data_IF_408691262457
#
_entry.id   IF_408691262457
#
_cell.length_a   1.000
_cell.length_b   1.000
_cell.length_c   1.000
_cell.angle_alpha   90.00
_cell.angle_beta   90.00
_cell.angle_gamma   90.00
#
_symmetry.space_group_name_H-M   'P 1'
#
loop_
_entity.id
_entity.type
_entity.pdbx_description
1 polymer ?
#
# COMPACT_ATOMS: atom_id res chain seq x y z
N UNK A 1 -7.34 -7.24 34.40
CA UNK A 1 -7.75 -7.57 33.17
C UNK A 1 -6.65 -7.22 32.69
N UNK A 2 -5.94 -8.41 32.43
CA UNK A 2 -4.73 -8.73 31.94
C UNK A 2 -4.55 -8.85 30.60
N UNK A 3 -3.85 -7.61 29.99
CA UNK A 3 -3.99 -7.61 28.39
C UNK A 3 -2.53 -8.69 28.37
N UNK A 4 -2.68 -9.49 27.42
CA UNK A 4 -2.06 -10.28 26.74
C UNK A 4 -1.69 -9.82 25.22
N UNK A 5 -0.88 -8.60 25.04
CA UNK A 5 -0.67 -8.66 23.42
C UNK A 5 0.98 -8.68 23.41
N UNK A 6 1.33 -10.26 22.89
CA UNK A 6 2.96 -9.93 22.83
C UNK A 6 2.71 -9.76 21.19
N UNK A 7 3.56 -8.83 20.70
CA UNK A 7 3.76 -9.21 19.28
C UNK A 7 5.51 -9.42 19.57
N UNK A 8 5.75 -11.01 19.24
CA UNK A 8 6.87 -11.70 19.34
C UNK A 8 7.03 -11.20 17.75
N UNK A 9 8.46 -10.64 17.08
CA UNK A 9 9.24 -10.84 15.72
C UNK A 9 10.12 -9.60 16.50
N UNK A 10 11.20 -10.01 16.31
CA UNK A 10 12.55 -9.20 16.43
C UNK A 10 13.01 -8.37 15.36
N UNK A 11 14.02 -8.01 15.66
CA UNK A 11 15.05 -7.08 14.86
C UNK A 11 14.33 -5.55 14.32
N UNK A 12 14.34 -4.81 15.26
CA UNK A 12 14.67 -3.18 14.90
C UNK A 12 16.34 -3.18 13.82
N UNK A 13 15.39 -3.82 12.33
CA UNK A 13 15.92 -2.79 11.58
C UNK A 13 15.37 -1.17 11.11
N UNK A 14 15.90 -0.35 11.26
CA UNK A 14 15.04 1.19 11.26
C UNK A 14 14.59 1.41 10.14
N UNK A 15 15.06 0.41 8.91
CA UNK A 15 14.34 0.93 7.75
C UNK A 15 12.88 0.49 7.60
N UNK A 16 12.31 1.44 7.54
CA UNK A 16 10.53 1.19 7.01
C UNK A 16 10.43 0.07 6.07
N UNK A 17 9.70 -0.88 6.42
CA UNK A 17 8.84 -2.16 5.44
C UNK A 17 8.33 -1.31 4.29
N UNK A 18 8.70 -1.25 3.29
CA UNK A 18 8.77 -0.59 2.34
C UNK A 18 7.59 -1.83 1.40
N UNK A 19 6.28 -1.45 0.59
CA UNK A 19 5.54 -2.52 0.62
C UNK A 19 4.87 -1.86 -1.02
N UNK A 20 5.27 -2.21 -1.59
CA UNK A 20 4.23 -2.63 -3.02
C UNK A 20 2.65 -2.17 -3.10
N UNK A 21 2.21 -0.89 -3.13
CA UNK A 21 0.11 -1.08 -2.77
C UNK A 21 0.24 -0.96 -4.13
N UNK A 22 -0.71 -1.98 -4.63
CA UNK A 22 -1.62 -2.04 -5.82
C UNK A 22 -2.86 -1.26 -5.98
N UNK A 23 -3.18 -0.06 -6.52
CA UNK A 23 -4.84 0.01 -6.81
C UNK A 23 -5.45 0.12 -7.68
N UNK A 24 -6.59 -0.13 -8.02
CA UNK A 24 -7.44 0.15 -8.99
C UNK A 24 -7.99 1.49 -9.14
N UNK A 25 -7.30 2.34 -10.42
CA UNK A 25 -7.28 3.56 -10.22
C UNK A 25 -8.52 4.00 -11.30
N UNK A 26 -9.60 5.08 -10.96
CA UNK A 26 -10.35 5.71 -11.90
C UNK A 26 -9.71 7.40 -12.28
N UNK A 27 -9.29 7.32 -13.50
CA UNK A 27 -9.27 8.95 -13.56
C UNK A 27 -10.42 9.78 -13.40
N UNK A 28 -10.50 11.11 -12.41
CA UNK A 28 -11.09 11.45 -12.46
C UNK A 28 -11.63 12.75 -13.25
N UNK A 29 -10.88 12.93 -14.24
CA UNK A 29 -11.01 14.36 -15.42
C UNK A 29 -11.32 13.36 -16.65
N UNK A 30 -11.20 12.41 -16.38
CA UNK A 30 -11.66 11.19 -17.37
C UNK A 30 -12.75 9.74 -17.34
N UNK A 31 -14.18 10.02 -17.54
CA UNK A 31 -14.95 9.08 -17.07
C UNK A 31 -14.98 8.03 -17.97
N UNK A 32 -14.64 8.35 -19.60
CA UNK A 32 -14.61 7.42 -20.44
C UNK A 32 -13.69 6.13 -20.40
N UNK A 33 -12.35 6.49 -19.73
CA UNK A 33 -11.39 5.67 -19.94
C UNK A 33 -11.14 4.30 -18.94
N UNK A 34 -11.35 3.24 -19.07
CA UNK A 34 -11.22 2.11 -18.61
C UNK A 34 -10.05 2.15 -17.32
N UNK A 35 -10.89 1.62 -15.98
CA UNK A 35 -10.07 1.76 -15.09
C UNK A 35 -8.64 0.87 -15.00
N UNK A 36 -7.97 1.72 -14.56
CA UNK A 36 -6.30 1.17 -14.66
C UNK A 36 -5.84 0.68 -13.14
N UNK A 37 -4.62 -0.25 -13.49
CA UNK A 37 -3.70 -0.84 -12.50
C UNK A 37 -2.55 0.23 -12.13
N UNK A 38 -2.51 0.59 -11.30
CA UNK A 38 -1.39 1.84 -10.60
C UNK A 38 -0.80 1.05 -9.20
N UNK A 39 0.64 1.11 -9.00
CA UNK A 39 1.68 0.77 -8.28
C UNK A 39 2.33 1.72 -7.32
N UNK A 40 2.62 1.72 -6.13
CA UNK A 40 3.47 2.62 -5.39
C UNK A 40 3.92 1.84 -4.38
N UNK A 41 5.60 2.31 -4.30
CA UNK A 41 5.94 2.02 -2.95
C UNK A 41 6.41 2.75 -2.12
N UNK A 42 5.56 2.52 -0.70
CA UNK A 42 5.37 2.90 0.51
C UNK A 42 5.27 2.37 1.63
N UNK A 43 6.02 3.00 2.81
CA UNK A 43 5.79 2.52 4.12
C UNK A 43 4.21 2.02 4.70
N UNK A 44 3.21 2.93 4.20
CA UNK A 44 1.75 2.75 4.42
C UNK A 44 0.71 2.91 3.72
N UNK A 45 -0.71 2.28 2.99
CA UNK A 45 -1.23 3.01 2.89
C UNK A 45 -1.65 4.03 2.48
N UNK A 46 -1.87 5.03 3.51
CA UNK A 46 -2.10 6.42 3.42
C UNK A 46 -1.07 7.24 2.59
N UNK A 47 -0.06 6.70 2.48
CA UNK A 47 1.09 7.51 1.83
C UNK A 47 1.06 6.73 0.12
N UNK A 48 0.84 6.08 0.02
CA UNK A 48 0.46 5.88 -1.26
C UNK A 48 -0.57 5.99 -1.92
N UNK A 49 -1.75 6.35 -0.97
CA UNK A 49 -3.05 6.85 -2.18
C UNK A 49 -2.68 8.28 -2.19
N UNK A 50 -2.13 8.86 -0.92
CA UNK A 50 -1.55 10.65 -0.82
C UNK A 50 -1.25 11.14 -2.70
N UNK A 51 0.12 9.90 -2.77
CA UNK A 51 0.70 10.73 -4.02
C UNK A 51 -0.30 10.24 -5.66
N UNK A 52 -1.76 9.66 -5.61
CA UNK A 52 -2.27 9.25 -6.79
C UNK A 52 -3.66 9.77 -6.77
N UNK A 53 -4.30 10.46 -5.04
CA UNK A 53 -5.21 10.76 -4.79
C UNK A 53 -5.83 12.01 -5.70
N UNK A 54 -4.80 12.99 -5.95
CA UNK A 54 -5.20 14.38 -6.65
C UNK A 54 -5.82 13.81 -8.34
N UNK A 55 -5.55 13.08 -8.98
CA UNK A 55 -5.83 12.36 -10.34
C UNK A 55 -7.08 10.97 -10.04
N UNK A 56 -7.06 10.26 -9.29
CA UNK A 56 -7.43 9.23 -9.24
C UNK A 56 -8.59 9.08 -8.03
N UNK A 57 -9.74 8.16 -8.66
CA UNK A 57 -10.50 7.61 -7.14
C UNK A 57 -9.92 6.05 -7.38
N UNK A 58 -9.49 5.76 -6.41
CA UNK A 58 -8.66 4.72 -5.51
C UNK A 58 -9.64 3.32 -4.93
N UNK A 59 -9.25 2.16 -5.77
CA UNK A 59 -9.61 0.86 -4.66
C UNK A 59 -8.66 0.46 -4.40
N UNK A 60 -8.40 0.02 -3.23
CA UNK A 60 -7.06 -0.82 -2.81
C UNK A 60 -7.10 -1.95 -3.44
N UNK A 61 -6.28 -2.59 -4.54
CA UNK A 61 -6.37 -3.80 -4.93
C UNK A 61 -5.31 -5.10 -4.54
N UNK A 62 -3.94 -4.90 -3.61
CA UNK A 62 -3.24 -5.37 -3.12
C UNK A 62 -2.34 -4.85 -2.30
N UNK A 63 -1.18 -5.31 -1.02
CA UNK A 63 -0.38 -5.02 -0.33
C UNK A 63 0.63 -6.27 -0.53
N UNK A 64 2.07 -5.43 -1.36
CA UNK A 64 3.26 -7.03 -1.15
C UNK A 64 4.11 -6.18 -0.79
N UNK A 65 5.04 -6.85 0.01
CA UNK A 65 6.12 -6.98 0.60
C UNK A 65 7.48 -6.36 -0.16
N UNK A 66 8.38 -5.69 -0.26
CA UNK A 66 9.37 -5.30 -1.31
C UNK A 66 10.42 -6.52 -1.23
N UNK A 67 10.84 -6.56 0.17
CA UNK A 67 11.16 -7.74 0.73
C UNK A 67 10.36 -9.27 0.46
N UNK A 68 11.17 -9.81 -0.63
CA UNK A 68 10.83 -11.19 -0.96
C UNK A 68 10.81 -12.26 0.45
N UNK A 69 9.47 -12.61 0.21
CA UNK A 69 9.62 -14.08 1.01
C UNK A 69 10.47 -15.01 0.68
N UNK A 70 11.46 -15.46 1.23
CA UNK A 70 12.50 -16.13 1.19
C UNK A 70 11.36 -16.75 1.77
N UNK A 71 11.03 -18.21 0.73
CA UNK A 71 10.32 -19.60 0.72
C UNK A 71 11.20 -20.63 1.33
#
# INVERSE_FOLDING_TARGET
MSNRTTPLTGRASHSPNLFVWRFLALNRHDKKVAPCRLSVEAATEREARRVLAPHFILSLAARLPVAEVAA
#
